data_IF_602364511596
#
_entry.id   IF_602364511596
#
_cell.length_a   1.000
_cell.length_b   1.000
_cell.length_c   1.000
_cell.angle_alpha   90.00
_cell.angle_beta   90.00
_cell.angle_gamma   90.00
#
_symmetry.space_group_name_H-M   'P 1'
#
loop_
_entity.id
_entity.type
_entity.pdbx_description
1 polymer ?
#
# COMPACT_ATOMS: atom_id res chain seq x y z
N UNK A 1 -2.68 -44.64 41.66
CA UNK A 1 -1.83 -44.12 43.34
C UNK A 1 -1.19 -42.90 43.26
N UNK A 2 -1.58 -41.70 44.14
CA UNK A 2 -1.66 -40.60 43.97
C UNK A 2 -0.13 -40.49 44.99
N UNK A 3 0.96 -39.95 44.18
CA UNK A 3 2.58 -39.44 44.61
C UNK A 3 2.55 -38.40 45.50
N UNK A 4 2.45 -39.10 46.80
CA UNK A 4 1.91 -37.53 48.10
C UNK A 4 3.94 -36.98 47.67
N UNK A 5 4.18 -36.17 47.11
CA UNK A 5 5.11 -35.51 47.27
C UNK A 5 5.43 -35.02 48.65
N UNK A 6 6.45 -35.51 49.49
CA UNK A 6 7.74 -35.48 50.90
C UNK A 6 7.58 -34.03 51.22
N UNK A 7 6.93 -33.30 52.29
CA UNK A 7 7.71 -32.47 52.75
C UNK A 7 9.20 -32.09 52.91
N UNK A 8 9.65 -31.09 51.84
CA UNK A 8 11.29 -30.86 52.42
C UNK A 8 11.36 -29.62 53.71
N UNK A 9 12.04 -30.02 54.83
CA UNK A 9 12.52 -28.74 55.42
C UNK A 9 13.67 -28.43 55.14
N UNK A 10 14.11 -27.67 54.76
CA UNK A 10 15.53 -27.08 54.70
C UNK A 10 15.95 -27.06 55.89
N UNK A 11 16.92 -27.36 56.82
CA UNK A 11 17.11 -26.48 58.25
C UNK A 11 18.49 -25.83 58.05
N UNK A 12 18.84 -25.04 57.92
CA UNK A 12 19.75 -23.97 57.75
C UNK A 12 20.38 -23.24 59.24
N UNK A 13 20.82 -24.18 59.61
CA UNK A 13 21.50 -24.36 61.16
C UNK A 13 22.28 -23.09 61.17
N UNK A 14 22.38 -21.93 61.16
CA UNK A 14 23.42 -20.65 61.81
C UNK A 14 24.39 -20.78 62.65
N UNK A 15 25.31 -21.52 63.11
CA UNK A 15 26.01 -22.07 64.39
C UNK A 15 27.48 -20.71 63.29
N UNK A 16 27.64 -19.84 64.37
CA UNK A 16 29.14 -19.36 64.64
C UNK A 16 30.34 -19.44 63.24
N UNK A 17 30.81 -18.19 63.01
CA UNK A 17 32.05 -17.84 62.42
C UNK A 17 33.15 -18.92 61.90
N UNK A 18 33.06 -20.31 61.48
CA UNK A 18 34.26 -20.84 61.21
C UNK A 18 33.51 -22.28 60.66
N UNK A 19 33.26 -22.36 59.74
CA UNK A 19 32.45 -23.63 59.10
C UNK A 19 31.12 -23.94 58.57
N UNK A 20 30.59 -23.65 57.75
CA UNK A 20 29.52 -23.99 57.29
C UNK A 20 29.04 -25.03 56.99
N UNK A 21 28.26 -25.95 57.62
CA UNK A 21 27.91 -27.53 57.71
C UNK A 21 26.42 -27.40 56.85
N UNK A 22 26.84 -27.90 55.80
CA UNK A 22 25.35 -28.55 55.37
C UNK A 22 25.13 -29.69 54.95
N UNK A 23 23.92 -29.86 55.90
CA UNK A 23 22.97 -31.33 55.72
C UNK A 23 21.79 -31.65 55.43
N UNK A 24 21.20 -32.39 55.04
CA UNK A 24 19.96 -32.68 54.50
C UNK A 24 19.64 -34.08 55.10
N UNK A 25 18.48 -34.14 55.21
CA UNK A 25 17.77 -35.36 55.95
C UNK A 25 16.29 -35.37 55.57
N UNK A 26 16.16 -37.00 55.18
CA UNK A 26 14.89 -37.05 54.11
C UNK A 26 14.37 -38.85 54.36
N UNK A 27 13.09 -38.57 53.77
CA UNK A 27 12.91 -39.95 54.18
C UNK A 27 12.80 -40.59 52.74
N UNK A 28 13.20 -42.01 52.26
CA UNK A 28 13.33 -42.49 50.93
C UNK A 28 12.74 -44.03 51.64
N UNK A 29 11.83 -44.19 50.37
CA UNK A 29 10.95 -45.34 49.89
C UNK A 29 12.12 -46.69 49.34
N UNK A 30 11.96 -47.82 49.80
CA UNK A 30 12.97 -48.99 49.69
C UNK A 30 12.29 -48.80 47.71
N UNK A 31 14.05 -49.12 47.01
CA UNK A 31 13.80 -49.03 45.58
C UNK A 31 13.76 -47.16 45.16
N UNK A 32 13.71 -45.99 45.94
CA UNK A 32 13.98 -44.70 45.96
C UNK A 32 15.46 -44.09 45.41
N UNK A 33 15.48 -43.67 44.32
CA UNK A 33 17.04 -43.29 43.86
C UNK A 33 17.09 -41.87 43.78
N UNK A 34 18.53 -41.56 44.82
CA UNK A 34 18.50 -39.96 45.08
C UNK A 34 19.77 -39.48 44.29
N UNK A 35 20.21 -38.18 43.62
CA UNK A 35 21.15 -38.19 43.24
C UNK A 35 22.02 -36.87 44.09
N UNK A 36 22.93 -37.08 44.58
CA UNK A 36 23.39 -35.85 45.14
C UNK A 36 25.19 -35.91 44.80
N UNK A 37 25.27 -34.72 44.11
CA UNK A 37 26.45 -34.46 43.10
C UNK A 37 26.35 -35.30 41.86
N UNK A 38 27.42 -36.24 42.02
CA UNK A 38 27.73 -37.32 40.94
C UNK A 38 27.67 -38.81 41.88
N UNK A 39 26.68 -38.54 42.76
CA UNK A 39 26.86 -39.83 43.58
C UNK A 39 25.24 -40.64 43.48
N UNK A 40 24.84 -41.90 43.07
CA UNK A 40 23.79 -42.13 43.12
C UNK A 40 23.63 -43.14 44.20
N UNK A 41 22.66 -42.67 44.96
CA UNK A 41 22.27 -43.21 46.07
C UNK A 41 21.05 -43.50 46.11
N UNK A 42 20.70 -45.23 46.17
CA UNK A 42 19.63 -45.94 46.59
C UNK A 42 19.67 -46.60 47.59
N UNK A 43 17.86 -46.26 48.16
CA UNK A 43 17.82 -46.59 49.37
C UNK A 43 17.14 -48.47 49.30
N UNK A 44 17.47 -48.97 50.26
CA UNK A 44 16.89 -50.13 50.09
C UNK A 44 16.81 -50.95 51.06
N UNK A 45 16.08 -52.32 51.77
CA UNK A 45 15.98 -53.03 52.69
C UNK A 45 17.03 -54.72 52.62
N UNK A 46 17.45 -54.52 54.15
CA UNK A 46 18.32 -55.55 53.80
C UNK A 46 17.48 -56.75 54.28
N UNK A 47 17.65 -58.03 53.57
CA UNK A 47 16.87 -59.34 53.53
C UNK A 47 16.80 -60.10 54.55
N UNK A 48 18.05 -59.95 55.26
CA UNK A 48 18.34 -60.86 56.44
C UNK A 48 17.82 -60.45 57.62
N UNK A 49 18.24 -59.12 57.43
CA UNK A 49 18.01 -58.24 59.29
C UNK A 49 16.51 -57.84 59.28
N UNK A 50 15.77 -57.03 57.85
CA UNK A 50 15.29 -56.17 57.71
C UNK A 50 15.58 -54.85 58.36
N UNK A 51 16.86 -54.12 57.99
CA UNK A 51 17.06 -53.14 58.40
C UNK A 51 17.35 -52.51 57.07
N UNK A 52 17.02 -50.92 57.31
CA UNK A 52 17.21 -49.91 56.09
C UNK A 52 18.56 -49.91 56.02
N UNK A 53 19.03 -49.86 54.39
CA UNK A 53 20.27 -49.79 53.71
C UNK A 53 20.25 -48.61 52.95
N UNK A 54 21.65 -47.77 52.20
CA UNK A 54 21.69 -47.41 51.16
C UNK A 54 22.67 -48.03 50.57
N UNK A 55 22.58 -47.44 49.02
CA UNK A 55 23.53 -48.33 48.04
C UNK A 55 23.87 -47.28 47.37
N UNK A 56 25.41 -46.51 47.76
CA UNK A 56 25.91 -45.76 46.85
C UNK A 56 26.71 -45.89 46.00
N UNK A 57 26.03 -45.71 44.66
CA UNK A 57 27.15 -45.79 43.28
C UNK A 57 27.33 -47.58 43.21
N UNK A 58 26.32 -47.98 43.24
CA UNK A 58 26.08 -49.80 43.06
C UNK A 58 27.04 -50.63 43.82
N UNK A 59 28.35 -49.76 44.64
CA UNK A 59 28.92 -50.72 45.46
C UNK A 59 29.72 -50.59 47.00
N UNK A 60 28.92 -49.55 47.02
CA UNK A 60 29.06 -48.97 48.44
C UNK A 60 27.86 -49.28 49.22
N UNK A 61 27.72 -50.27 50.61
CA UNK A 61 26.40 -50.26 51.15
C UNK A 61 26.64 -49.41 52.73
N UNK A 62 25.82 -48.47 53.52
CA UNK A 62 26.03 -48.13 54.26
C UNK A 62 24.50 -48.76 55.18
N UNK A 63 24.92 -49.44 56.41
CA UNK A 63 23.94 -49.89 57.17
C UNK A 63 23.33 -48.74 58.11
N UNK A 64 21.80 -49.31 58.52
CA UNK A 64 21.86 -48.47 59.66
C UNK A 64 22.03 -48.31 60.89
N UNK A 65 22.18 -46.58 61.31
CA UNK A 65 23.42 -46.51 61.91
C UNK A 65 24.76 -46.44 62.21
N UNK A 66 25.55 -46.74 60.69
CA UNK A 66 26.89 -46.56 60.12
C UNK A 66 27.19 -45.07 59.56
N UNK A 67 27.57 -44.74 59.60
CA UNK A 67 28.67 -43.31 59.52
C UNK A 67 29.00 -43.46 58.05
N UNK A 68 29.33 -43.10 56.70
CA UNK A 68 30.24 -43.52 55.80
C UNK A 68 30.38 -42.06 55.06
N UNK A 69 31.56 -41.66 54.64
CA UNK A 69 32.20 -40.66 54.04
C UNK A 69 32.51 -40.53 52.73
N UNK A 70 31.93 -40.45 51.96
CA UNK A 70 32.33 -40.66 50.38
C UNK A 70 32.59 -38.93 49.71
N UNK A 71 33.33 -39.12 48.95
CA UNK A 71 33.28 -37.66 48.18
C UNK A 71 33.39 -36.35 48.65
N UNK A 72 33.50 -36.33 50.35
CA UNK A 72 33.35 -35.29 51.41
C UNK A 72 31.75 -35.72 52.15
N UNK A 73 31.38 -36.22 51.30
CA UNK A 73 29.61 -36.71 51.61
C UNK A 73 29.65 -37.71 52.56
N UNK A 74 29.54 -37.20 53.85
CA UNK A 74 28.77 -38.48 54.95
C UNK A 74 27.30 -37.97 55.19
N UNK A 75 27.13 -39.88 54.66
CA UNK A 75 26.02 -40.67 54.72
C UNK A 75 25.52 -41.51 56.04
N UNK A 76 24.10 -41.32 56.86
CA UNK A 76 23.71 -41.89 57.39
C UNK A 76 22.43 -42.49 57.53
N UNK A 77 22.10 -43.68 57.59
CA UNK A 77 20.61 -44.61 57.76
C UNK A 77 20.41 -44.63 59.04
N UNK A 78 19.17 -44.43 59.56
CA UNK A 78 18.27 -44.78 60.15
C UNK A 78 16.81 -45.25 60.05
N UNK A 79 16.02 -46.49 60.89
CA UNK A 79 14.93 -46.35 60.94
C UNK A 79 14.06 -46.32 61.43
N UNK A 80 12.85 -45.30 61.27
CA UNK A 80 12.29 -44.87 62.14
C UNK A 80 10.73 -45.34 61.64
N UNK A 81 9.78 -46.05 62.87
CA UNK A 81 8.61 -46.26 62.24
C UNK A 81 8.09 -46.82 61.32
N UNK A 82 9.24 -47.71 60.72
CA UNK A 82 9.48 -48.45 59.22
C UNK A 82 9.50 -48.05 58.14
N UNK A 83 10.18 -46.49 58.54
CA UNK A 83 10.61 -45.93 57.30
C UNK A 83 11.94 -45.66 56.78
N UNK A 84 12.91 -45.48 55.94
CA UNK A 84 14.41 -45.34 56.47
C UNK A 84 14.55 -43.80 55.76
N UNK A 85 15.10 -43.10 56.99
CA UNK A 85 15.63 -42.22 57.17
C UNK A 85 17.41 -41.82 56.18
N UNK A 86 17.71 -41.31 55.69
CA UNK A 86 18.66 -40.92 54.95
C UNK A 86 19.23 -39.37 55.45
N UNK A 87 20.09 -39.41 56.34
CA UNK A 87 20.99 -37.85 56.28
C UNK A 87 22.37 -38.24 55.86
N UNK A 88 22.29 -36.63 55.02
CA UNK A 88 23.84 -36.55 53.73
C UNK A 88 24.20 -34.95 55.15
N UNK A 89 25.48 -35.07 55.02
CA UNK A 89 26.27 -33.86 55.51
C UNK A 89 27.40 -33.58 54.84
N UNK A 90 27.63 -32.30 54.71
CA UNK A 90 29.00 -31.93 54.34
C UNK A 90 29.98 -30.32 54.37
N UNK A 91 30.70 -30.32 54.60
CA UNK A 91 31.51 -28.85 54.76
C UNK A 91 31.48 -28.23 53.20
N UNK A 92 31.10 -28.82 52.30
CA UNK A 92 30.88 -27.98 50.73
C UNK A 92 29.06 -28.01 50.98
N UNK A 93 28.83 -27.16 49.95
CA UNK A 93 27.42 -27.27 49.58
C UNK A 93 27.21 -27.92 48.62
N UNK A 94 25.76 -28.79 48.49
CA UNK A 94 25.66 -30.46 47.53
C UNK A 94 24.44 -30.17 47.17
N UNK A 95 24.15 -30.38 45.87
CA UNK A 95 22.60 -30.51 45.31
C UNK A 95 22.31 -31.99 45.88
N UNK A 96 21.13 -31.89 45.31
CA UNK A 96 20.33 -33.37 46.39
C UNK A 96 19.13 -33.35 44.34
N UNK A 97 19.28 -34.21 43.49
CA UNK A 97 18.03 -34.47 42.60
C UNK A 97 17.22 -35.76 42.76
N UNK A 98 15.88 -35.83 42.55
CA UNK A 98 15.15 -36.91 42.34
C UNK A 98 14.91 -37.79 40.81
N UNK A 99 15.57 -36.60 40.38
CA UNK A 99 16.16 -37.21 38.44
C UNK A 99 17.17 -37.02 38.34
N UNK A 100 17.39 -37.59 36.99
CA UNK A 100 18.66 -38.55 36.73
C UNK A 100 19.30 -36.81 35.98
N UNK A 101 20.40 -36.66 36.27
CA UNK A 101 21.10 -35.67 36.12
C UNK A 101 21.26 -35.14 34.39
N UNK A 102 20.74 -36.09 33.56
CA UNK A 102 20.31 -36.30 32.21
C UNK A 102 18.97 -35.55 32.10
N UNK A 103 18.24 -36.39 32.69
CA UNK A 103 16.94 -35.47 32.66
C UNK A 103 16.83 -34.13 33.28
N UNK A 104 17.65 -33.64 34.07
CA UNK A 104 17.55 -32.42 34.49
C UNK A 104 18.06 -31.77 33.74
N UNK A 105 18.96 -31.89 32.54
CA UNK A 105 19.64 -30.88 31.98
C UNK A 105 18.66 -30.72 30.65
N UNK A 106 18.34 -32.14 29.97
CA UNK A 106 17.47 -32.45 28.57
C UNK A 106 15.99 -31.27 29.49
N UNK A 107 15.35 -31.10 30.68
CA UNK A 107 14.12 -30.29 30.75
C UNK A 107 15.26 -28.88 30.90
N UNK A 108 15.77 -28.25 31.05
CA UNK A 108 16.54 -27.17 31.81
C UNK A 108 16.53 -26.58 30.01
N UNK A 109 17.00 -27.54 28.66
CA UNK A 109 17.13 -27.17 27.41
C UNK A 109 15.71 -26.94 26.59
N UNK A 110 14.52 -28.28 27.47
CA UNK A 110 13.46 -27.84 26.59
C UNK A 110 12.58 -26.73 27.14
N UNK A 111 12.91 -26.19 28.45
CA UNK A 111 12.55 -24.81 29.17
C UNK A 111 12.94 -23.71 28.08
N UNK A 112 14.62 -23.52 27.90
CA UNK A 112 14.67 -22.37 26.94
C UNK A 112 14.02 -22.60 25.88
N UNK A 113 13.93 -23.59 24.85
CA UNK A 113 13.63 -23.68 23.51
C UNK A 113 12.11 -23.54 23.36
N UNK A 114 11.49 -24.12 24.75
CA UNK A 114 10.20 -23.00 24.47
C UNK A 114 10.21 -21.62 24.98
N UNK A 115 11.06 -21.49 25.83
CA UNK A 115 10.78 -19.69 25.89
C UNK A 115 11.23 -19.37 24.41
N UNK A 116 12.17 -19.50 23.96
CA UNK A 116 12.79 -18.84 22.53
C UNK A 116 11.62 -19.03 21.27
N UNK A 117 11.19 -19.92 21.43
CA UNK A 117 9.92 -20.06 20.16
C UNK A 117 8.39 -19.48 20.77
N UNK A 118 8.45 -19.33 22.17
CA UNK A 118 6.94 -18.37 22.50
C UNK A 118 7.94 -16.81 22.21
N UNK A 119 9.36 -16.44 22.02
CA UNK A 119 9.54 -15.18 21.92
C UNK A 119 8.99 -14.95 20.26
N UNK A 120 9.73 -15.69 19.54
CA UNK A 120 9.43 -15.99 17.92
C UNK A 120 8.41 -15.84 17.37
N UNK A 121 7.04 -16.57 18.45
CA UNK A 121 5.83 -16.57 17.79
C UNK A 121 5.36 -14.84 18.02
N UNK A 122 5.71 -14.10 19.30
CA UNK A 122 5.00 -12.84 19.80
C UNK A 122 5.76 -12.20 18.59
N UNK A 123 6.76 -12.28 18.00
CA UNK A 123 7.27 -11.38 16.77
C UNK A 123 6.90 -11.35 15.68
N UNK A 124 6.75 -13.03 15.19
CA UNK A 124 5.64 -13.18 14.16
C UNK A 124 4.48 -12.62 13.94
N UNK A 125 3.45 -12.72 15.03
CA UNK A 125 2.45 -12.40 15.38
C UNK A 125 2.46 -10.98 15.17
N UNK A 126 3.01 -10.26 15.55
CA UNK A 126 3.24 -8.36 15.60
C UNK A 126 3.51 -8.28 14.15
N UNK A 127 4.62 -8.67 13.19
CA UNK A 127 4.58 -8.98 11.97
C UNK A 127 3.58 -8.68 11.18
N UNK A 128 2.98 -10.21 11.33
CA UNK A 128 1.88 -10.52 10.90
C UNK A 128 0.22 -9.22 10.93
N UNK A 129 0.41 -8.58 12.03
CA UNK A 129 -0.76 -7.63 12.48
C UNK A 129 -0.31 -6.33 11.26
N UNK A 130 0.76 -6.12 11.60
CA UNK A 130 1.38 -4.88 11.11
C UNK A 130 1.16 -4.90 9.48
N UNK A 131 1.51 -5.77 8.93
CA UNK A 131 1.30 -6.01 7.30
C UNK A 131 -0.24 -6.20 7.32
N UNK A 132 -0.80 -6.83 8.44
CA UNK A 132 -2.49 -6.69 7.79
C UNK A 132 -2.77 -5.73 7.48
N UNK A 133 -2.48 -4.67 8.53
CA UNK A 133 -3.03 -3.47 8.63
C UNK A 133 -2.77 -2.21 7.42
N UNK A 134 -1.07 -2.74 6.93
CA UNK A 134 -0.87 -2.10 5.61
C UNK A 134 -1.32 -2.46 4.99
N UNK A 135 -1.61 -3.71 4.39
CA UNK A 135 -2.47 -4.23 3.43
C UNK A 135 -3.97 -3.80 2.95
N UNK A 136 -4.60 -3.44 4.47
CA UNK A 136 -6.34 -3.04 4.52
C UNK A 136 -6.20 -1.63 4.06
N UNK A 137 -4.68 -0.71 4.80
CA UNK A 137 -4.34 0.98 4.13
C UNK A 137 -4.39 0.86 2.50
N UNK A 138 -3.70 0.06 2.00
CA UNK A 138 -3.60 -0.11 0.65
C UNK A 138 -4.46 -0.21 -0.26
N UNK A 139 -5.32 -1.10 -0.19
CA UNK A 139 -6.97 -1.45 -0.53
C UNK A 139 -7.25 -0.35 -0.34
N UNK A 140 -7.64 0.40 0.65
CA UNK A 140 -8.49 1.32 1.15
C UNK A 140 -8.11 2.44 -0.36
N UNK A 141 -6.73 2.89 -0.15
CA UNK A 141 -6.25 3.52 -1.57
C UNK A 141 -6.57 3.46 -2.56
N UNK A 142 -6.42 2.03 -2.76
CA UNK A 142 -6.87 1.60 -4.53
C UNK A 142 -8.09 1.67 -4.66
N UNK A 143 -9.02 1.51 -3.49
CA UNK A 143 -11.08 2.08 -4.02
C UNK A 143 -10.74 3.25 -4.14
N UNK A 144 -10.03 3.79 -3.55
CA UNK A 144 -10.34 5.66 -3.64
C UNK A 144 -9.80 5.96 -4.63
N UNK A 145 -8.51 5.80 -5.06
CA UNK A 145 -7.78 6.13 -6.72
C UNK A 145 -8.70 5.18 -7.88
N UNK A 146 -9.55 4.41 -7.46
CA UNK A 146 -10.40 3.63 -8.75
C UNK A 146 -11.71 4.55 -8.78
N UNK A 147 -11.94 5.15 -7.65
CA UNK A 147 -13.18 6.02 -7.60
C UNK A 147 -12.83 7.59 -8.26
N UNK A 148 -12.10 7.96 -7.99
CA UNK A 148 -11.18 9.18 -8.79
C UNK A 148 -10.57 9.04 -10.15
N UNK A 149 -10.25 7.95 -10.70
CA UNK A 149 -10.08 7.67 -11.70
C UNK A 149 -11.54 7.76 -12.78
N UNK A 150 -12.06 7.08 -11.98
CA UNK A 150 -13.60 7.15 -13.08
C UNK A 150 -14.30 8.33 -13.26
N UNK A 151 -14.08 9.22 -11.49
CA UNK A 151 -14.67 10.61 -12.06
C UNK A 151 -14.11 11.64 -12.74
N UNK A 152 -12.26 11.34 -12.78
CA UNK A 152 -11.50 11.86 -14.19
C UNK A 152 -12.24 11.61 -15.55
N UNK A 153 -12.47 10.25 -15.79
CA UNK A 153 -12.53 9.67 -16.88
C UNK A 153 -14.01 10.12 -17.31
N UNK A 154 -15.04 10.56 -16.54
CA UNK A 154 -16.31 11.14 -16.77
C UNK A 154 -16.09 12.97 -17.70
N UNK A 155 -15.27 13.37 -16.06
CA UNK A 155 -14.55 15.16 -16.63
C UNK A 155 -14.31 14.73 -17.74
N UNK A 156 -13.63 13.98 -18.15
CA UNK A 156 -12.84 13.71 -19.91
C UNK A 156 -13.80 13.81 -20.36
N UNK A 157 -14.75 12.56 -20.70
CA UNK A 157 -16.16 12.67 -21.72
C UNK A 157 -16.29 13.80 -21.71
N UNK A 158 -17.00 14.23 -20.93
CA UNK A 158 -17.52 15.99 -20.79
C UNK A 158 -17.24 16.99 -21.49
N UNK A 159 -15.97 17.28 -20.73
CA UNK A 159 -14.88 18.10 -21.78
C UNK A 159 -14.79 17.61 -22.94
N UNK A 160 -14.73 16.30 -23.47
CA UNK A 160 -14.19 16.16 -24.85
C UNK A 160 -16.01 16.31 -25.75
N UNK A 161 -16.66 16.16 -25.70
CA UNK A 161 -18.05 16.31 -26.24
C UNK A 161 -18.99 17.58 -25.83
N UNK A 162 -17.82 18.49 -24.98
CA UNK A 162 -18.42 20.00 -25.13
C UNK A 162 -17.22 20.58 -26.07
N UNK A 163 -15.91 20.22 -26.44
CA UNK A 163 -14.73 20.69 -27.09
C UNK A 163 -15.52 20.33 -28.71
N UNK A 164 -16.06 19.25 -28.58
CA UNK A 164 -16.69 18.48 -30.14
C UNK A 164 -17.41 19.82 -30.53
N UNK A 165 -18.53 20.03 -29.50
CA UNK A 165 -19.84 21.08 -30.04
C UNK A 165 -19.38 21.98 -30.24
N UNK A 166 -18.14 22.44 -29.70
CA UNK A 166 -18.04 23.87 -29.93
C UNK A 166 -16.67 23.84 -31.17
N UNK A 167 -16.34 22.97 -31.40
CA UNK A 167 -15.24 22.90 -33.08
C UNK A 167 -16.58 22.88 -33.82
N UNK A 168 -17.73 22.06 -33.76
CA UNK A 168 -18.76 22.33 -35.16
C UNK A 168 -19.65 23.37 -34.64
N UNK A 169 -19.83 24.45 -33.97
CA UNK A 169 -20.34 25.78 -34.11
C UNK A 169 -19.43 26.55 -34.60
N UNK A 170 -18.36 26.33 -33.73
CA UNK A 170 -17.40 27.50 -34.86
C UNK A 170 -17.04 27.18 -36.37
N UNK A 171 -16.98 25.98 -36.65
CA UNK A 171 -16.96 25.64 -38.54
C UNK A 171 -17.98 25.84 -39.03
N UNK A 172 -19.33 25.99 -38.57
CA UNK A 172 -20.96 26.22 -38.67
C UNK A 172 -20.81 27.90 -38.92
N UNK A 173 -20.40 28.58 -37.98
CA UNK A 173 -19.98 30.20 -37.68
C UNK A 173 -19.10 30.35 -39.01
N UNK A 174 -18.29 29.75 -39.50
CA UNK A 174 -17.17 30.13 -40.34
C UNK A 174 -17.61 29.80 -41.56
N UNK A 175 -18.47 29.26 -42.10
CA UNK A 175 -19.28 28.63 -43.06
C UNK A 175 -19.99 29.95 -43.16
N UNK A 176 -20.85 30.28 -42.14
CA UNK A 176 -22.13 31.47 -42.24
C UNK A 176 -21.33 32.79 -42.94
N UNK A 177 -20.27 32.87 -41.96
CA UNK A 177 -19.48 34.34 -42.13
C UNK A 177 -18.89 34.22 -43.61
N UNK A 178 -18.45 32.79 -44.68
CA UNK A 178 -18.30 32.88 -45.92
C UNK A 178 -19.43 33.05 -46.61
N UNK A 179 -20.36 32.61 -46.19
CA UNK A 179 -21.82 32.97 -46.88
C UNK A 179 -22.11 34.63 -46.84
N UNK A 180 -22.04 34.82 -45.75
CA UNK A 180 -22.10 36.40 -45.83
C UNK A 180 -21.56 36.97 -46.59
N UNK A 181 -20.04 37.02 -46.33
CA UNK A 181 -19.21 37.84 -47.95
C UNK A 181 -19.32 37.21 -49.03
N UNK A 182 -19.76 36.30 -48.97
CA UNK A 182 -19.80 35.82 -50.74
C UNK A 182 -21.04 36.81 -51.44
N UNK A 183 -22.30 36.76 -50.45
CA UNK A 183 -23.70 37.22 -50.71
C UNK A 183 -23.43 38.74 -50.73
N UNK A 184 -22.51 39.50 -49.87
CA UNK A 184 -21.82 40.70 -49.78
C UNK A 184 -21.16 41.38 -50.81
N UNK A 185 -20.54 40.54 -51.73
CA UNK A 185 -20.06 40.68 -52.73
C UNK A 185 -20.71 40.47 -54.27
N UNK A 186 -21.37 39.66 -54.06
CA UNK A 186 -22.34 39.61 -54.92
C UNK A 186 -23.48 40.39 -55.47
N UNK A 187 -23.46 41.20 -53.73
CA UNK A 187 -24.45 42.51 -53.87
C UNK A 187 -23.76 43.44 -54.54
N UNK A 188 -22.46 43.89 -53.68
CA UNK A 188 -21.50 44.96 -54.54
C UNK A 188 -21.23 45.09 -55.93
N UNK A 189 -20.77 43.72 -56.14
CA UNK A 189 -20.67 43.73 -58.05
C UNK A 189 -22.43 44.19 -58.82
N UNK A 190 -23.33 43.50 -58.06
CA UNK A 190 -24.50 43.81 -58.61
C UNK A 190 -25.09 45.09 -59.02
N UNK A 191 -24.46 46.15 -57.78
CA UNK A 191 -25.07 47.53 -57.52
C UNK A 191 -23.87 48.01 -58.51
N UNK A 192 -22.46 47.52 -58.78
CA UNK A 192 -21.71 48.06 -59.79
C UNK A 192 -21.90 47.92 -60.94
N UNK A 193 -22.47 46.81 -61.25
CA UNK A 193 -23.12 46.80 -62.77
C UNK A 193 -24.33 47.45 -63.09
N UNK A 194 -25.10 47.49 -62.02
CA UNK A 194 -26.43 48.35 -62.84
C UNK A 194 -25.95 49.99 -62.22
N UNK A 195 -25.04 50.40 -61.71
CA UNK A 195 -24.42 51.85 -61.81
C UNK A 195 -23.85 51.93 -63.22
N UNK A 196 -22.92 50.87 -63.62
CA UNK A 196 -22.60 51.23 -65.10
C UNK A 196 -23.27 51.06 -65.99
N UNK A 197 -24.52 50.20 -66.19
CA UNK A 197 -25.58 50.20 -66.65
C UNK A 197 -26.69 51.68 -66.73
N UNK A 198 -26.64 52.03 -65.78
CA UNK A 198 -27.41 53.55 -65.40
C UNK A 198 -26.51 54.36 -66.74
N UNK A 199 -25.52 54.72 -65.92
CA UNK A 199 -24.26 55.74 -66.63
C UNK A 199 -24.25 55.31 -68.53
N UNK A 200 -24.09 54.29 -68.49
CA UNK A 200 -24.26 53.78 -70.14
C UNK A 200 -25.43 53.82 -70.83
N UNK A 201 -26.57 53.74 -70.04
CA UNK A 201 -27.79 54.01 -70.49
C UNK A 201 -28.29 55.40 -70.95
N UNK A 202 -27.64 56.20 -69.55
CA UNK A 202 -27.62 57.92 -69.54
C UNK A 202 -26.85 58.34 -71.27
N UNK A 203 -25.77 58.28 -70.75
CA UNK A 203 -24.95 58.17 -71.77
C UNK A 203 -25.39 57.86 -73.73
N UNK A 204 -25.97 56.95 -73.55
CA UNK A 204 -26.67 56.29 -75.03
C UNK A 204 -27.79 57.32 -75.08
N UNK A 205 -28.40 57.60 -74.18
CA UNK A 205 -30.03 58.41 -74.34
C UNK A 205 -29.34 59.88 -75.10
N UNK A 206 -28.50 60.09 -74.18
CA UNK A 206 -27.74 61.66 -74.41
C UNK A 206 -27.09 61.52 -76.17
N UNK A 207 -26.68 60.77 -76.32
CA UNK A 207 -26.03 60.44 -77.86
C UNK A 207 -27.25 60.15 -78.72
N UNK A 208 -28.52 59.58 -78.72
CA UNK A 208 -29.43 59.38 -79.34
C UNK A 208 -29.82 60.93 -79.65
N UNK A 209 -30.53 61.46 -78.37
CA UNK A 209 -31.00 62.61 -78.34
C UNK A 209 -30.16 63.93 -79.18
N UNK A 210 -28.67 64.04 -79.32
CA UNK A 210 -27.50 64.50 -79.63
C UNK A 210 -27.06 64.44 -81.24
N UNK A 211 -27.61 63.14 -81.86
CA UNK A 211 -27.68 62.63 -82.93
C UNK A 211 -29.35 62.94 -83.98
N UNK A 212 -30.09 63.06 -82.59
CA UNK A 212 -31.63 63.59 -82.88
C UNK A 212 -31.53 64.91 -83.45
N UNK A 213 -30.37 65.57 -82.69
CA UNK A 213 -30.39 66.83 -82.93
C UNK A 213 -29.55 67.09 -84.05
N UNK A 214 -28.47 67.00 -84.20
CA UNK A 214 -27.69 66.39 -85.62
C UNK A 214 -28.08 66.48 -86.41
N UNK A 215 -29.45 65.32 -87.10
CA UNK A 215 -30.37 65.20 -87.78
C UNK A 215 -30.90 66.56 -88.06
N UNK A 216 -31.56 66.90 -87.11
CA UNK A 216 -32.57 68.29 -87.13
C UNK A 216 -31.74 68.99 -87.58
N UNK A 217 -30.72 69.76 -86.79
CA UNK A 217 -29.41 70.43 -87.42
C UNK A 217 -28.94 70.64 -88.78
N UNK A 218 -29.22 69.23 -89.38
CA UNK A 218 -28.94 68.91 -91.25
C UNK A 218 -29.75 69.46 -91.93
N UNK A 219 -31.10 68.66 -91.76
CA UNK A 219 -32.37 69.06 -92.60
C UNK A 219 -32.39 70.59 -92.08
N UNK A 220 -32.27 71.11 -91.49
CA UNK A 220 -32.36 72.71 -91.47
C UNK A 220 -31.44 73.38 -92.31
N UNK A 221 -30.40 73.18 -92.22
CA UNK A 221 -29.34 73.65 -93.00
C UNK A 221 -29.55 73.13 -94.07
N UNK A 222 -29.77 72.23 -95.12
CA UNK A 222 -30.48 71.84 -96.24
C UNK A 222 -31.34 72.35 -96.66
N UNK A 223 -32.60 72.89 -95.75
CA UNK A 223 -33.70 73.65 -96.11
C UNK A 223 -33.58 75.11 -96.06
N UNK A 224 -32.47 76.17 -95.49
CA UNK A 224 -31.87 77.21 -95.51
C UNK A 224 -31.09 77.34 -96.47
N UNK A 225 -30.41 76.38 -97.11
CA UNK A 225 -29.19 76.05 -97.96
C UNK A 225 -29.77 76.11 -99.44
N UNK A 226 -30.93 74.98 -99.39
CA UNK A 226 -32.00 75.20 -100.70
C UNK A 226 -32.77 76.44 -100.87
N UNK A 227 -33.34 77.00 -99.70
CA UNK A 227 -34.10 78.20 -100.26
C UNK A 227 -33.36 79.38 -100.44
N UNK A 228 -31.90 78.68 -100.22
CA UNK A 228 -30.69 80.38 -99.85
C UNK A 228 -30.26 80.05 -101.59
N UNK A 229 -30.32 79.03 -102.26
CA UNK A 229 -29.64 78.75 -103.89
C UNK A 229 -31.02 79.02 -104.37
N UNK A 230 -31.88 78.66 -103.97
CA UNK A 230 -33.57 79.22 -105.01
C UNK A 230 -33.55 80.15 -104.94
N UNK A 231 -33.65 81.71 -103.72
CA UNK A 231 -33.93 82.68 -103.70
C UNK A 231 -32.18 83.25 -104.48
N UNK A 232 -31.20 82.80 -104.38
CA UNK A 232 -29.84 82.98 -105.18
C UNK A 232 -30.32 82.84 -106.51
N UNK A 233 -31.02 81.93 -107.26
CA UNK A 233 -30.91 81.74 -108.72
C UNK A 233 -32.37 82.84 -109.02
N UNK A 234 -33.43 83.26 -108.06
CA UNK A 234 -34.60 83.97 -108.36
C UNK A 234 -33.85 85.41 -108.90
N UNK A 235 -32.79 85.92 -107.86
CA UNK A 235 -32.06 86.86 -108.15
C UNK A 235 -31.93 87.29 -109.30
N UNK A 236 -30.75 86.68 -109.50
CA UNK A 236 -30.27 86.36 -111.05
C UNK A 236 -31.12 86.68 -112.02
N UNK A 237 -32.18 86.17 -112.46
CA UNK A 237 -33.60 86.21 -113.17
C UNK A 237 -33.71 87.52 -113.40
N UNK A 238 -33.65 88.86 -112.48
CA UNK A 238 -33.96 90.15 -112.09
C UNK A 238 -33.04 91.07 -112.15
N UNK A 239 -31.79 90.43 -112.65
CA UNK A 239 -30.73 91.38 -113.13
C UNK A 239 -30.43 91.04 -114.77
N UNK A 240 -31.12 91.35 -115.31
CA UNK A 240 -30.81 90.86 -117.25
C UNK A 240 -32.69 91.43 -118.15
N UNK A 241 -33.22 92.12 -117.13
CA UNK A 241 -34.25 93.14 -117.73
C UNK A 241 -33.37 94.49 -117.76
#
# INVERSE_FOLDING_TARGET
MKRMFSLTFLILLLSTPGLAHYSWTGTLDPGAVLYVNNLTVTADREISGNRSIIIINNNTVVFENEKRTIDGLTFEVHTFNNKTYVSISSDKPFEINFLEPDEVSKIRALEEENKRLKQKIRELTKSKNSNNTNFNEMQLKLLNLTKENRELKEKLANVTKKLNYLEGENKYLKEQLKTYQDVFSGMISRVEQHAEEDYVGQAEEKEKAAKRLWATLAISTLLVGGFGLLLYRKKRKYFYE
#
